data_IF_397534013121
#
_entry.id   IF_397534013121
#
_cell.length_a   1.000
_cell.length_b   1.000
_cell.length_c   1.000
_cell.angle_alpha   90.00
_cell.angle_beta   90.00
_cell.angle_gamma   90.00
#
_symmetry.space_group_name_H-M   'P 1'
#
loop_
_entity.id
_entity.type
_entity.pdbx_description
1 polymer ?
#
# COMPACT_ATOMS: atom_id res chain seq x y z
N UNK A 1 -2.06 1.59 -3.18
CA UNK A 1 -0.43 0.06 -2.50
C UNK A 1 -0.71 -1.13 -2.55
N UNK A 2 0.33 -2.08 -2.71
CA UNK A 2 0.21 -2.99 -2.96
C UNK A 2 0.76 -4.04 -1.93
N UNK A 3 0.12 -4.94 -0.76
CA UNK A 3 0.60 -5.28 0.46
C UNK A 3 0.57 -7.03 -0.05
N UNK A 4 1.21 -7.57 0.71
CA UNK A 4 1.56 -9.10 1.39
C UNK A 4 0.80 -9.27 2.75
N UNK A 5 -0.07 -10.11 2.69
CA UNK A 5 -0.53 -10.47 4.32
C UNK A 5 0.19 -12.11 4.15
N UNK A 6 0.80 -12.32 4.97
CA UNK A 6 1.42 -13.68 5.31
C UNK A 6 0.84 -14.60 6.97
N UNK A 7 -0.23 -15.20 7.02
CA UNK A 7 -1.17 -15.57 8.15
C UNK A 7 -1.18 -17.10 8.19
N UNK A 8 -1.17 -17.62 8.93
CA UNK A 8 -1.26 -19.43 8.54
C UNK A 8 -2.94 -19.54 9.38
N UNK A 9 -3.18 -18.82 10.12
CA UNK A 9 -4.73 -18.58 10.59
C UNK A 9 -5.44 -18.06 9.66
N UNK A 10 -6.28 -18.99 8.65
CA UNK A 10 -7.23 -18.90 7.55
C UNK A 10 -7.94 -17.48 8.32
N UNK A 11 -8.94 -17.75 8.96
CA UNK A 11 -9.68 -17.40 9.59
C UNK A 11 -9.36 -15.46 10.05
N UNK A 12 -7.95 -15.38 10.69
CA UNK A 12 -7.39 -14.00 11.04
C UNK A 12 -7.18 -13.31 9.51
N UNK A 13 -6.23 -14.24 8.96
CA UNK A 13 -5.86 -13.70 7.41
C UNK A 13 -6.96 -13.42 6.61
N UNK A 14 -8.07 -13.89 6.65
CA UNK A 14 -9.35 -13.25 5.86
C UNK A 14 -9.52 -12.01 6.60
N UNK A 15 -9.87 -12.13 7.65
CA UNK A 15 -10.47 -10.68 8.73
C UNK A 15 -9.51 -9.35 8.27
N UNK A 16 -8.00 -9.66 8.79
CA UNK A 16 -7.06 -8.83 7.92
C UNK A 16 -7.04 -8.16 6.21
N UNK A 17 -7.22 -9.11 5.31
CA UNK A 17 -7.28 -9.09 4.20
C UNK A 17 -8.67 -8.39 3.81
N UNK A 18 -9.92 -8.69 4.48
CA UNK A 18 -10.98 -7.96 4.32
C UNK A 18 -11.18 -6.47 4.71
N UNK A 19 -10.61 -6.49 5.96
CA UNK A 19 -10.24 -5.09 6.59
C UNK A 19 -9.73 -3.96 5.19
N UNK A 20 -8.76 -4.63 5.00
CA UNK A 20 -7.27 -3.73 4.47
C UNK A 20 -8.00 -3.22 2.80
N UNK A 21 -8.64 -4.17 2.52
CA UNK A 21 -9.24 -4.18 1.16
C UNK A 21 -10.65 -3.43 0.73
N UNK A 22 -11.48 -3.39 2.33
CA UNK A 22 -12.74 -2.25 2.58
C UNK A 22 -11.82 -0.78 2.41
N UNK A 23 -10.41 -0.32 2.61
CA UNK A 23 -9.85 0.41 2.54
C UNK A 23 -9.30 0.60 1.19
N UNK A 24 -9.44 0.26 0.34
CA UNK A 24 -8.87 0.00 -0.72
C UNK A 24 -7.67 -0.57 -1.42
N UNK A 25 -6.81 -0.97 -0.36
CA UNK A 25 -5.75 -1.83 -0.43
C UNK A 25 -5.59 -2.47 -2.26
N UNK A 26 -4.86 -3.21 -2.31
CA UNK A 26 -4.31 -3.86 -3.32
C UNK A 26 -3.73 -5.00 -2.36
N UNK A 27 -4.38 -6.35 -2.14
CA UNK A 27 -3.74 -7.55 -0.83
C UNK A 27 -3.67 -8.76 -1.66
N UNK A 28 -2.72 -9.27 -1.97
CA UNK A 28 -1.88 -10.59 -1.92
C UNK A 28 -2.19 -11.40 -0.47
N UNK A 29 -2.08 -12.52 -0.50
CA UNK A 29 -2.40 -13.85 0.86
C UNK A 29 -1.62 -14.82 0.75
N UNK A 30 -0.86 -15.48 1.14
CA UNK A 30 -0.67 -16.74 1.14
C UNK A 30 -0.33 -17.04 3.02
N UNK A 31 -0.39 -18.36 2.90
CA UNK A 31 -0.48 -19.30 4.55
C UNK A 31 0.84 -19.91 4.87
N UNK A 32 1.83 -20.05 4.14
CA UNK A 32 2.81 -20.54 4.40
C UNK A 32 4.15 -19.73 4.32
N UNK A 33 5.51 -19.98 4.60
CA UNK A 33 6.38 -18.82 4.60
C UNK A 33 6.94 -19.39 3.31
N UNK A 34 7.26 -20.70 2.76
CA UNK A 34 7.48 -20.92 1.17
C UNK A 34 6.79 -20.15 -0.08
N UNK A 35 5.57 -20.47 0.16
CA UNK A 35 4.79 -19.13 -0.71
C UNK A 35 4.98 -17.86 -0.52
N UNK A 36 5.38 -17.67 0.55
CA UNK A 36 5.59 -16.43 0.66
C UNK A 36 7.16 -15.60 0.12
N UNK A 37 7.87 -16.50 0.09
CA UNK A 37 9.44 -16.76 -0.34
C UNK A 37 8.99 -16.37 -2.20
N UNK A 38 7.83 -17.10 -2.94
CA UNK A 38 7.76 -17.12 -3.99
C UNK A 38 6.92 -16.05 -4.45
N UNK A 39 5.97 -15.28 -3.78
CA UNK A 39 5.44 -14.18 -4.27
C UNK A 39 6.24 -12.95 -3.76
N UNK A 40 7.29 -13.07 -2.89
CA UNK A 40 8.06 -12.00 -2.82
C UNK A 40 9.52 -11.94 -3.45
N UNK A 41 9.55 -13.13 -4.21
CA UNK A 41 10.61 -12.85 -5.30
C UNK A 41 10.02 -12.84 -6.68
N UNK A 42 8.98 -12.79 -6.87
CA UNK A 42 8.08 -12.66 -8.48
C UNK A 42 7.21 -10.97 -8.41
N UNK A 43 7.09 -10.51 -6.87
CA UNK A 43 6.12 -9.50 -7.14
C UNK A 43 6.83 -8.66 -5.89
N UNK A 44 6.61 -7.18 -6.71
CA UNK A 44 6.79 -5.93 -5.93
C UNK A 44 5.99 -5.42 -4.62
N UNK A 45 5.86 -5.28 -3.70
CA UNK A 45 4.91 -5.02 -2.32
C UNK A 45 5.48 -3.87 -1.61
N UNK A 46 4.46 -2.80 -1.46
CA UNK A 46 4.69 -1.62 -0.62
C UNK A 46 5.15 -2.12 0.93
N UNK A 47 4.21 -2.96 1.70
CA UNK A 47 4.27 -4.04 2.75
C UNK A 47 3.99 -4.99 3.07
N UNK A 48 4.71 -5.72 3.62
CA UNK A 48 4.72 -7.37 3.89
C UNK A 48 4.04 -7.21 5.49
N UNK A 49 2.98 -7.90 5.72
CA UNK A 49 2.78 -8.09 6.57
C UNK A 49 2.59 -9.64 7.50
N UNK A 50 4.01 -9.86 8.16
CA UNK A 50 4.57 -11.20 8.14
C UNK A 50 4.07 -11.81 9.45
N UNK A 51 3.68 -13.10 9.50
CA UNK A 51 3.84 -13.71 11.08
C UNK A 51 5.04 -14.39 11.06
N UNK A 52 5.32 -14.73 12.28
CA UNK A 52 6.87 -15.77 12.63
C UNK A 52 6.15 -16.90 12.33
N UNK A 53 4.84 -17.32 13.19
CA UNK A 53 4.49 -18.93 13.91
C UNK A 53 3.90 -19.54 12.21
N UNK A 54 4.95 -19.89 10.99
CA UNK A 54 4.39 -20.00 9.91
C UNK A 54 5.06 -21.75 9.70
N UNK A 55 4.11 -22.12 9.04
CA UNK A 55 4.27 -23.90 8.61
C UNK A 55 5.64 -23.84 7.32
N UNK A 56 5.64 -24.65 7.01
CA UNK A 56 7.25 -24.99 6.38
C UNK A 56 8.31 -24.29 6.33
N UNK A 57 8.17 -22.84 6.36
CA UNK A 57 9.56 -22.09 6.51
C UNK A 57 8.80 -20.64 7.98
N UNK A 58 9.35 -20.75 8.63
CA UNK A 58 8.98 -19.62 9.53
C UNK A 58 9.35 -18.47 9.38
N UNK A 59 9.00 -17.57 9.76
CA UNK A 59 8.73 -16.23 9.49
C UNK A 59 10.04 -15.30 9.43
N UNK A 60 10.75 -15.45 10.63
CA UNK A 60 12.09 -15.06 11.05
C UNK A 60 12.83 -15.59 9.95
N UNK A 61 12.94 -16.65 9.59
CA UNK A 61 13.74 -17.15 8.11
C UNK A 61 13.40 -16.90 6.79
N UNK A 62 12.64 -16.36 7.11
CA UNK A 62 11.83 -15.33 5.26
C UNK A 62 11.79 -14.27 5.29
N UNK A 63 11.83 -13.76 6.34
CA UNK A 63 12.20 -12.44 6.79
C UNK A 63 13.55 -12.03 6.07
N UNK A 64 14.58 -12.84 6.66
CA UNK A 64 16.00 -12.73 6.64
C UNK A 64 16.19 -12.97 5.31
N UNK A 65 16.19 -14.26 4.85
CA UNK A 65 15.81 -14.59 3.01
C UNK A 65 15.77 -13.02 2.39
N UNK A 66 14.24 -12.18 2.46
CA UNK A 66 13.55 -11.59 1.81
C UNK A 66 14.89 -10.33 1.81
N UNK A 67 15.11 -9.91 3.16
CA UNK A 67 16.19 -8.73 3.26
C UNK A 67 17.38 -9.06 2.62
N UNK A 68 17.96 -10.22 1.93
CA UNK A 68 19.25 -10.28 1.85
C UNK A 68 18.73 -9.57 -0.43
N UNK A 69 17.82 -9.56 -0.37
CA UNK A 69 17.61 -8.80 -2.09
C UNK A 69 16.64 -7.66 -1.86
N UNK A 70 15.78 -7.59 -0.93
CA UNK A 70 15.13 -6.37 -0.78
C UNK A 70 15.34 -5.61 0.58
N UNK A 71 16.11 -4.49 0.51
CA UNK A 71 16.07 -3.74 2.42
C UNK A 71 14.66 -2.77 2.19
N UNK A 72 14.31 -2.28 0.95
CA UNK A 72 13.37 -1.00 0.94
C UNK A 72 12.10 -1.29 1.54
N UNK A 73 10.97 -2.35 1.15
CA UNK A 73 9.94 -3.00 1.67
C UNK A 73 9.94 -3.27 2.68
N UNK A 74 8.55 -2.58 3.25
CA UNK A 74 8.39 -2.47 4.59
C UNK A 74 7.63 -3.93 5.15
N UNK A 75 8.02 -3.79 6.19
CA UNK A 75 7.67 -5.59 6.97
C UNK A 75 6.99 -5.31 8.47
N UNK A 76 5.98 -5.49 8.42
CA UNK A 76 5.61 -5.34 9.95
C UNK A 76 5.17 -6.90 10.76
N UNK A 77 5.57 -6.87 11.50
CA UNK A 77 6.07 -8.56 11.90
C UNK A 77 4.47 -8.57 13.22
N UNK A 78 3.72 -9.65 13.02
CA UNK A 78 2.44 -10.36 13.71
C UNK A 78 3.08 -11.46 14.49
N UNK A 79 2.76 -11.20 15.54
CA UNK A 79 3.49 -12.43 16.31
C UNK A 79 2.60 -13.06 17.90
N UNK A 80 2.38 -13.61 18.23
CA UNK A 80 2.12 -14.38 19.57
C UNK A 80 3.36 -14.01 20.80
N UNK A 81 4.39 -13.96 20.12
CA UNK A 81 5.80 -13.72 20.74
C UNK A 81 5.87 -12.43 21.06
N UNK A 82 5.51 -12.55 22.24
CA UNK A 82 5.85 -11.20 23.01
C UNK A 82 6.61 -10.26 24.33
N UNK A 83 7.80 -11.46 24.19
CA UNK A 83 9.03 -10.60 24.87
C UNK A 83 9.92 -10.19 24.60
N UNK A 84 10.36 -9.12 25.06
CA UNK A 84 11.05 -8.00 25.00
C UNK A 84 12.32 -8.68 23.92
N UNK A 85 13.26 -9.93 23.73
CA UNK A 85 14.06 -10.24 23.00
C UNK A 85 13.46 -10.79 21.37
N UNK A 86 12.37 -11.39 21.36
CA UNK A 86 11.37 -11.08 20.67
C UNK A 86 11.05 -10.29 19.23
N UNK A 87 10.91 -9.43 20.14
CA UNK A 87 10.70 -8.00 19.59
C UNK A 87 12.03 -7.17 18.69
N UNK A 88 13.00 -7.23 19.49
CA UNK A 88 14.25 -6.68 19.11
C UNK A 88 14.97 -7.80 18.05
N UNK A 89 15.19 -9.00 18.28
CA UNK A 89 15.32 -9.64 17.52
C UNK A 89 14.53 -9.65 15.93
N UNK A 90 13.06 -9.21 16.08
CA UNK A 90 12.71 -8.87 14.84
C UNK A 90 12.92 -7.50 13.54
N UNK A 91 13.37 -6.79 14.55
CA UNK A 91 13.37 -5.57 14.16
C UNK A 91 15.01 -5.19 13.82
N UNK A 92 15.88 -6.01 14.39
CA UNK A 92 17.32 -6.30 14.30
C UNK A 92 17.38 -7.16 13.00
N UNK A 93 16.61 -7.81 12.63
CA UNK A 93 16.60 -8.70 11.72
C UNK A 93 16.11 -7.76 10.23
N UNK A 94 15.55 -6.38 10.27
CA UNK A 94 15.19 -5.50 9.20
C UNK A 94 14.01 -5.65 9.55
N UNK A 95 13.08 -5.85 10.36
CA UNK A 95 11.37 -5.35 10.43
C UNK A 95 11.10 -4.06 10.73
N UNK A 96 10.28 -3.04 10.09
CA UNK A 96 10.56 -1.62 10.38
C UNK A 96 8.79 -1.78 11.78
N UNK A 97 8.41 -2.40 11.78
CA UNK A 97 7.52 -2.67 13.13
C UNK A 97 6.92 -3.64 13.53
N UNK A 98 6.78 -3.81 14.66
CA UNK A 98 6.10 -5.42 15.56
C UNK A 98 4.88 -5.15 16.20
N UNK A 99 3.95 -5.96 15.88
CA UNK A 99 2.28 -6.16 16.53
C UNK A 99 2.39 -7.57 17.84
N UNK A 100 2.09 -7.21 18.77
CA UNK A 100 1.94 -8.40 19.16
C UNK A 100 0.55 -8.58 19.00
N UNK A 101 0.76 -10.42 18.77
CA UNK A 101 -1.18 -11.16 18.73
C UNK A 101 -1.20 -11.36 20.16
N UNK A 102 -2.89 -10.63 21.06
CA UNK A 102 -3.81 -10.45 19.97
C UNK A 102 -3.97 -8.86 19.99
N UNK A 103 -4.57 -8.23 18.84
CA UNK A 103 -4.33 -7.10 18.57
C UNK A 103 -5.52 -6.42 18.42
N UNK A 104 -6.20 -5.30 18.29
CA UNK A 104 -7.09 -5.17 17.20
C UNK A 104 -6.67 -4.52 16.01
N UNK A 105 -7.87 -4.62 15.04
CA UNK A 105 -7.80 -4.33 13.30
C UNK A 105 -7.48 -2.52 13.27
N UNK A 106 -7.84 -1.92 14.06
CA UNK A 106 -7.55 -0.20 14.53
C UNK A 106 -5.98 -0.31 14.57
N UNK A 107 -5.43 -0.44 15.34
CA UNK A 107 -4.42 -0.87 15.51
C UNK A 107 -3.41 -1.48 14.44
N UNK A 108 -3.24 -2.25 14.06
CA UNK A 108 -2.99 -2.77 12.63
C UNK A 108 -3.15 -1.62 11.82
N UNK A 109 -4.33 -1.15 11.31
CA UNK A 109 -4.32 0.25 10.33
C UNK A 109 -3.40 0.99 10.55
N UNK A 110 -3.43 1.57 11.52
CA UNK A 110 -3.04 2.61 12.48
C UNK A 110 -1.23 2.42 12.06
N UNK A 111 -0.63 1.07 12.36
CA UNK A 111 1.06 0.76 12.09
C UNK A 111 1.16 0.93 10.72
N UNK A 112 0.23 -0.03 9.62
CA UNK A 112 0.57 0.10 7.95
C UNK A 112 0.36 1.70 7.54
N UNK A 113 -0.34 2.78 8.25
CA UNK A 113 -0.66 4.07 7.94
C UNK A 113 0.90 4.63 8.22
N UNK A 114 1.15 4.51 9.19
CA UNK A 114 2.86 5.08 10.02
C UNK A 114 3.72 4.68 9.33
N UNK A 115 3.87 3.61 8.78
CA UNK A 115 4.55 3.21 7.96
C UNK A 115 4.42 3.32 6.19
N UNK A 116 3.63 3.20 5.80
CA UNK A 116 3.54 3.71 4.74
C UNK A 116 3.67 5.41 4.52
N UNK A 117 3.61 6.25 5.76
CA UNK A 117 3.70 7.57 4.99
C UNK A 117 4.93 8.02 5.54
N UNK A 118 6.02 7.34 5.94
CA UNK A 118 7.41 7.52 6.72
C UNK A 118 7.99 8.27 5.34
N UNK A 119 7.63 8.49 4.38
CA UNK A 119 8.62 9.45 3.49
C UNK A 119 7.85 11.12 3.70
N UNK A 120 6.38 11.21 4.16
CA UNK A 120 6.28 12.70 4.50
C UNK A 120 6.66 13.15 5.59
N UNK A 121 6.49 14.04 6.07
CA UNK A 121 7.07 15.02 7.35
C UNK A 121 5.56 14.52 8.10
N UNK A 122 5.35 14.28 9.60
CA UNK A 122 4.82 13.35 10.17
C UNK A 122 3.58 14.18 11.19
N UNK A 123 2.92 15.03 9.97
CA UNK A 123 1.99 15.89 10.16
C UNK A 123 0.57 15.98 9.41
N UNK A 124 0.75 15.14 8.27
CA UNK A 124 -0.12 15.57 6.87
C UNK A 124 -0.54 14.02 7.18
N UNK A 125 -2.06 13.77 7.99
CA UNK A 125 -3.05 13.13 7.59
C UNK A 125 -4.29 13.18 6.13
N UNK A 126 -3.75 14.47 5.95
CA UNK A 126 -4.47 14.89 4.87
C UNK A 126 -3.29 15.25 3.52
N UNK A 127 -3.41 14.48 2.28
CA UNK A 127 -2.27 15.11 1.07
C UNK A 127 -3.36 16.54 0.36
N UNK A 128 -2.33 17.15 0.23
CA UNK A 128 -2.75 17.95 -0.71
C UNK A 128 -2.13 18.59 -2.15
N UNK A 129 -2.78 18.68 -3.06
CA UNK A 129 -2.32 19.13 -4.13
C UNK A 129 -3.70 20.29 -4.99
N UNK A 130 -2.81 21.66 -4.59
CA UNK A 130 -4.07 22.46 -5.17
C UNK A 130 -5.46 22.59 -4.39
N UNK A 131 -6.55 22.10 -4.96
CA UNK A 131 -7.72 22.52 -4.53
C UNK A 131 -7.90 20.86 -3.92
N UNK A 132 -7.57 20.11 -4.64
CA UNK A 132 -7.77 18.45 -4.46
C UNK A 132 -6.80 18.14 -2.91
N UNK A 133 -7.73 17.34 -1.73
CA UNK A 133 -7.43 16.88 -0.50
C UNK A 133 -7.72 15.29 -0.73
N UNK A 134 -6.65 14.90 0.03
CA UNK A 134 -6.87 13.45 0.33
C UNK A 134 -6.91 12.57 1.61
N UNK A 135 -7.52 12.13 2.01
CA UNK A 135 -6.99 11.76 4.08
C UNK A 135 -6.80 10.54 3.76
N UNK A 136 -5.29 10.23 4.08
CA UNK A 136 -5.41 9.05 3.93
C UNK A 136 -5.40 8.30 5.11
N UNK A 137 -6.30 8.20 6.23
CA UNK A 137 -6.82 7.65 7.21
C UNK A 137 -8.47 6.95 6.34
N UNK A 138 -9.33 8.33 6.39
CA UNK A 138 -10.53 7.45 5.34
C UNK A 138 -10.40 7.19 3.95
N UNK A 139 -9.02 7.45 3.17
CA UNK A 139 -8.95 6.80 2.14
C UNK A 139 -9.84 7.51 1.18
N UNK A 140 -10.43 8.77 1.42
CA UNK A 140 -11.18 9.39 0.64
C UNK A 140 -10.59 10.94 0.23
N UNK A 141 -10.93 11.24 -1.17
CA UNK A 141 -10.86 12.29 -2.25
C UNK A 141 -11.89 13.51 -1.77
N UNK A 142 -11.44 14.56 -1.70
CA UNK A 142 -12.41 15.69 -1.49
C UNK A 142 -11.85 17.04 -2.24
N UNK A 143 -12.39 18.02 -3.00
CA UNK A 143 -12.15 19.21 -3.54
C UNK A 143 -13.40 20.01 -3.20
N UNK A 144 -12.51 21.00 -2.43
CA UNK A 144 -12.73 22.55 -1.47
C UNK A 144 -14.15 22.32 -0.44
N UNK A 145 -13.67 20.99 0.01
CA UNK A 145 -14.62 20.33 1.45
C UNK A 145 -15.63 19.14 0.61
N UNK A 146 -15.96 18.98 -0.46
CA UNK A 146 -16.75 18.47 -1.24
C UNK A 146 -15.84 16.75 -1.46
N UNK A 147 -16.64 15.86 -0.84
CA UNK A 147 -16.67 14.31 -1.28
C UNK A 147 -16.05 14.09 -2.72
N UNK A 148 -15.21 13.34 -3.24
CA UNK A 148 -15.31 12.86 -4.47
C UNK A 148 -15.45 11.29 -4.38
N UNK A 149 -16.50 10.37 -5.46
CA UNK A 149 -17.11 9.39 -5.11
C UNK A 149 -15.84 8.63 -6.35
N UNK A 150 -15.43 7.86 -5.73
CA UNK A 150 -13.85 7.15 -6.68
C UNK A 150 -14.08 5.95 -6.52
N UNK A 151 -13.54 5.13 -7.86
CA UNK A 151 -13.86 3.39 -7.34
C UNK A 151 -12.14 3.15 -6.92
N UNK A 152 -12.06 1.73 -6.16
CA UNK A 152 -11.30 1.37 -5.57
C UNK A 152 -10.27 1.52 -6.62
N UNK A 153 -9.68 1.69 -7.89
CA UNK A 153 -8.79 1.34 -8.30
C UNK A 153 -8.31 2.93 -8.80
N UNK A 154 -9.27 3.95 -9.08
CA UNK A 154 -9.39 5.17 -8.54
C UNK A 154 -8.52 6.35 -7.38
N UNK A 155 -8.97 5.54 -6.71
CA UNK A 155 -8.66 5.76 -5.34
C UNK A 155 -6.88 4.96 -5.19
N UNK A 156 -6.64 4.08 -5.34
CA UNK A 156 -5.28 4.13 -5.27
C UNK A 156 -4.60 4.49 -6.38
N UNK A 157 -4.52 4.71 -7.38
CA UNK A 157 -4.34 5.74 -8.13
C UNK A 157 -3.72 6.66 -7.75
N UNK A 158 -5.18 7.78 -7.86
CA UNK A 158 -5.14 9.05 -7.06
C UNK A 158 -4.03 9.27 -5.90
N UNK A 159 -4.43 8.26 -4.69
CA UNK A 159 -3.50 7.92 -3.68
C UNK A 159 -1.43 8.12 -3.88
N UNK A 160 -1.36 6.87 -5.01
CA UNK A 160 0.18 7.05 -5.26
C UNK A 160 0.53 8.33 -6.11
N UNK A 161 0.12 8.61 -6.78
CA UNK A 161 0.30 9.94 -7.09
C UNK A 161 0.59 10.99 -6.43
N UNK A 162 -0.39 11.34 -5.53
CA UNK A 162 -0.51 12.43 -4.50
C UNK A 162 0.72 12.11 -3.62
N UNK A 163 1.14 11.30 -2.92
CA UNK A 163 2.25 10.76 -2.25
C UNK A 163 3.43 10.45 -2.93
N UNK A 164 3.59 10.47 -4.63
CA UNK A 164 4.64 11.06 -5.29
C UNK A 164 4.83 12.28 -5.91
N UNK A 165 3.69 13.13 -5.61
CA UNK A 165 3.56 14.51 -6.10
C UNK A 165 5.14 15.40 -6.98
N UNK A 166 5.05 15.78 -8.07
CA UNK A 166 6.40 16.68 -8.56
C UNK A 166 7.43 15.29 -9.26
N UNK A 167 6.82 13.78 -9.49
CA UNK A 167 7.59 12.99 -9.74
C UNK A 167 6.40 12.12 -10.95
N UNK A 168 7.22 12.10 -12.07
CA UNK A 168 6.71 11.55 -12.87
C UNK A 168 6.45 9.74 -12.57
N UNK A 169 5.48 9.26 -12.88
CA UNK A 169 4.96 7.61 -12.06
C UNK A 169 4.89 6.91 -13.46
N UNK A 170 5.65 5.72 -13.81
CA UNK A 170 5.40 5.41 -14.97
C UNK A 170 3.90 4.13 -14.70
N UNK A 171 3.79 3.69 -16.08
CA UNK A 171 2.42 2.77 -15.72
C UNK A 171 2.98 1.80 -15.22
N UNK A 172 4.33 1.11 -15.77
CA UNK A 172 4.45 -0.69 -14.64
C UNK A 172 4.46 -0.01 -13.33
N UNK A 173 5.17 1.02 -12.95
CA UNK A 173 5.22 1.20 -11.31
C UNK A 173 3.33 1.50 -10.85
N UNK A 174 2.74 2.13 -11.51
CA UNK A 174 1.35 2.05 -10.81
C UNK A 174 0.48 0.86 -11.15
N UNK A 175 0.87 -0.39 -12.00
CA UNK A 175 0.03 -1.43 -11.93
C UNK A 175 0.99 -2.00 -10.78
N UNK A 176 1.91 -1.91 -10.64
CA UNK A 176 3.34 -2.53 -9.40
C UNK A 176 2.23 -2.34 -7.49
N UNK A 177 1.59 -1.16 -7.60
CA UNK A 177 1.10 -0.67 -6.73
C UNK A 177 0.21 -0.29 -5.91
N UNK A 178 -0.74 -0.54 -7.52
CA UNK A 178 -2.31 -0.32 -7.66
C UNK A 178 -2.90 -1.89 -7.57
N UNK A 179 -2.61 -2.78 -8.41
CA UNK A 179 -3.17 -4.01 -8.65
C UNK A 179 -2.08 -5.13 -7.96
N UNK A 180 -3.34 -5.92 -7.51
CA UNK A 180 -2.73 -7.02 -7.06
C UNK A 180 -3.22 -8.33 -8.13
N UNK A 181 -2.38 -9.64 -7.74
CA UNK A 181 -2.62 -10.93 -8.71
C UNK A 181 -3.77 -11.24 -8.98
N UNK A 182 -4.77 -10.53 -8.57
CA UNK A 182 -5.78 -11.50 -8.88
C UNK A 182 -6.51 -11.08 -10.58
N UNK A 183 -5.99 -10.16 -10.88
CA UNK A 183 -6.53 -9.51 -12.52
C UNK A 183 -5.64 -9.28 -13.36
N UNK A 184 -5.73 -10.10 -14.86
CA UNK A 184 -4.91 -9.91 -15.60
C UNK A 184 -4.57 -8.91 -15.90
N UNK A 185 -2.97 -8.90 -16.29
CA UNK A 185 -2.15 -7.52 -16.20
C UNK A 185 -2.28 -6.95 -17.97
N UNK A 186 -3.56 -6.55 -18.27
CA UNK A 186 -3.49 -5.92 -19.72
C UNK A 186 -3.07 -4.13 -19.42
N UNK A 187 -2.23 -3.87 -20.04
CA UNK A 187 -2.07 -2.62 -19.89
C UNK A 187 -2.89 -1.36 -20.34
N UNK A 188 -3.94 -2.08 -21.23
CA UNK A 188 -5.17 -1.35 -21.17
C UNK A 188 -6.21 -1.00 -20.15
N UNK A 189 -6.34 -1.79 -19.55
CA UNK A 189 -6.59 -1.10 -17.76
C UNK A 189 -6.52 -0.25 -17.26
N UNK A 190 -5.24 0.15 -17.14
CA UNK A 190 -4.42 1.56 -16.16
C UNK A 190 -5.05 2.55 -17.00
N UNK A 191 -4.80 2.52 -18.52
CA UNK A 191 -5.65 3.86 -19.42
C UNK A 191 -6.54 4.02 -18.79
N UNK A 192 -8.21 2.96 -18.91
CA UNK A 192 -9.36 3.42 -18.65
C UNK A 192 -9.70 3.83 -17.36
N UNK A 193 -8.81 3.42 -16.13
CA UNK A 193 -8.78 4.04 -14.50
C UNK A 193 -8.44 5.56 -14.91
N UNK A 194 -7.08 5.68 -15.63
CA UNK A 194 -6.83 6.91 -15.55
C UNK A 194 -7.47 7.76 -15.87
N UNK A 195 -7.85 7.77 -17.17
CA UNK A 195 -9.02 8.69 -18.08
C UNK A 195 -10.65 8.70 -17.10
N UNK A 196 -10.71 7.68 -16.75
CA UNK A 196 -12.21 8.21 -15.53
C UNK A 196 -11.58 8.88 -14.59
N UNK A 197 -10.42 8.89 -13.72
CA UNK A 197 -10.01 9.41 -12.54
C UNK A 197 -9.81 11.10 -13.25
N UNK A 198 -9.22 11.05 -14.12
CA UNK A 198 -9.11 12.62 -14.95
C UNK A 198 -10.53 13.47 -15.04
N UNK A 199 -11.30 12.25 -15.57
CA UNK A 199 -12.76 12.69 -16.37
C UNK A 199 -13.72 13.76 -14.56
N UNK A 200 -13.37 12.98 -13.69
CA UNK A 200 -13.97 13.33 -12.13
C UNK A 200 -13.40 14.08 -11.55
N UNK A 201 -11.54 14.17 -11.88
CA UNK A 201 -10.88 15.37 -11.23
C UNK A 201 -11.72 16.30 -12.08
N UNK A 202 -11.63 16.75 -13.57
CA UNK A 202 -11.65 17.94 -14.28
C UNK A 202 -13.24 18.47 -13.79
N UNK A 203 -14.11 17.56 -13.58
CA UNK A 203 -15.27 18.13 -13.68
C UNK A 203 -15.94 18.68 -11.69
N UNK A 204 -14.54 18.12 -10.88
CA UNK A 204 -14.86 18.82 -9.67
C UNK A 204 -13.99 20.20 -9.41
N UNK A 205 -12.74 20.22 -10.33
CA UNK A 205 -11.92 20.92 -9.92
C UNK A 205 -11.71 22.27 -11.15
N UNK A 206 -12.75 21.95 -12.32
CA UNK A 206 -12.52 22.94 -13.25
C UNK A 206 -11.18 22.54 -14.10
N UNK A 207 -10.03 21.91 -13.89
CA UNK A 207 -8.74 21.62 -14.93
C UNK A 207 -8.36 20.31 -14.39
N UNK A 208 -7.72 19.60 -15.12
CA UNK A 208 -6.88 18.66 -15.06
C UNK A 208 -5.58 18.29 -14.32
N UNK A 209 -5.26 18.12 -12.79
CA UNK A 209 -4.51 18.36 -12.28
C UNK A 209 -3.70 16.90 -12.72
N UNK A 210 -3.60 16.03 -13.45
CA UNK A 210 -2.40 14.79 -14.10
C UNK A 210 -2.47 15.26 -15.20
N UNK A 211 -1.25 15.31 -15.32
CA UNK A 211 -0.09 15.64 -16.47
C UNK A 211 0.14 14.06 -17.23
N UNK A 212 0.84 14.05 -18.01
CA UNK A 212 1.34 13.38 -18.90
C UNK A 212 2.30 13.43 -19.36
N UNK A 213 3.47 12.93 -19.01
CA UNK A 213 5.05 13.17 -19.33
C UNK A 213 5.17 12.20 -20.40
N UNK A 214 5.41 12.11 -21.65
CA UNK A 214 5.73 10.93 -22.69
C UNK A 214 6.77 10.69 -22.37
N UNK A 215 6.86 9.20 -22.30
CA UNK A 215 7.62 8.29 -21.96
C UNK A 215 8.05 8.13 -20.59
N UNK A 216 7.84 8.88 -19.90
CA UNK A 216 8.10 8.86 -17.97
C UNK A 216 6.54 8.41 -17.27
N UNK A 217 5.55 8.54 -17.83
CA UNK A 217 4.24 8.65 -17.20
C UNK A 217 3.54 9.71 -17.05
N UNK A 218 2.90 9.31 -15.69
CA UNK A 218 1.67 10.27 -15.61
C UNK A 218 2.54 11.03 -13.93
N UNK A 219 1.78 12.60 -13.66
CA UNK A 219 2.38 13.33 -12.80
C UNK A 219 1.30 13.97 -12.02
N UNK A 220 1.06 14.65 -10.80
CA UNK A 220 0.09 15.23 -9.91
C UNK A 220 0.57 16.64 -10.13
N UNK A 221 -0.02 17.63 -10.51
CA UNK A 221 0.34 18.79 -10.17
C UNK A 221 -0.98 19.96 -9.71
N UNK A 222 -0.79 20.71 -8.57
CA UNK A 222 -1.80 21.40 -8.56
C UNK A 222 -1.79 22.73 -9.71
N UNK A 223 -2.89 23.60 -9.91
CA UNK A 223 -3.21 24.55 -10.74
C UNK A 223 -1.98 25.82 -10.42
N UNK A 224 -0.79 26.08 -11.40
CA UNK A 224 0.07 26.93 -11.76
C UNK A 224 -0.81 28.57 -10.71
N UNK A 225 -0.53 28.93 -10.07
CA UNK A 225 -1.25 30.25 -9.76
C UNK A 225 -0.68 31.49 -10.95
#
# INVERSE_FOLDING_TARGET
MHFLVVEDERALCETIVRSLRRLAYSIDYCYDGEKALELLGSEKYDLVILDLNLPKQDGMSVLRKFRQSDRETRVLILSARNEVADKVAGLDAGANDYLSKPFHLAELEARIRSLTLRQFTQRDVVLTCGALSFDTKARTASTQGAPLTLTRKETGILEYLMLNQGRPISQEELIDHVWDNSVDNFSNSIRVHISALRKKLRTALGYDPIRNRIGEGYLIEGAEE
#
